data_IF_187760771496
#
_entry.id   IF_187760771496
#
_cell.length_a   1.000
_cell.length_b   1.000
_cell.length_c   1.000
_cell.angle_alpha   90.00
_cell.angle_beta   90.00
_cell.angle_gamma   90.00
#
_symmetry.space_group_name_H-M   'P 1'
#
loop_
_entity.id
_entity.type
_entity.pdbx_description
1 polymer ?
#
# COMPACT_ATOMS: atom_id res chain seq x y z
N UNK A 1 18.58 11.22 3.63
CA UNK A 1 18.57 12.58 3.02
C UNK A 1 17.99 12.50 1.78
N UNK A 2 17.29 13.72 1.41
CA UNK A 2 17.29 14.04 0.11
C UNK A 2 17.89 15.61 -0.18
N UNK A 3 18.89 15.36 -1.85
CA UNK A 3 19.33 15.97 -2.88
C UNK A 3 18.10 16.58 -3.81
N UNK A 4 17.87 17.82 -3.91
CA UNK A 4 16.83 18.49 -4.85
C UNK A 4 17.76 18.78 -5.73
N UNK A 5 17.59 18.26 -6.97
CA UNK A 5 18.58 18.82 -7.82
C UNK A 5 17.72 19.78 -9.37
N UNK A 6 18.62 20.99 -9.41
CA UNK A 6 18.40 21.92 -10.62
C UNK A 6 17.84 21.36 -11.31
N UNK A 7 16.32 22.41 -11.78
CA UNK A 7 15.28 22.22 -13.27
C UNK A 7 16.23 22.38 -14.62
N UNK A 8 17.31 22.48 -14.54
CA UNK A 8 18.61 22.70 -15.35
C UNK A 8 19.37 21.52 -15.93
N UNK A 9 19.43 20.57 -14.52
CA UNK A 9 20.37 19.40 -14.22
C UNK A 9 20.47 18.49 -15.77
N UNK A 10 21.31 18.05 -16.27
CA UNK A 10 21.73 17.17 -16.89
C UNK A 10 21.03 15.83 -16.75
N UNK A 11 20.97 14.82 -17.99
CA UNK A 11 21.26 13.67 -17.49
C UNK A 11 22.34 12.94 -17.41
N UNK A 12 23.41 13.37 -17.60
CA UNK A 12 24.85 13.15 -17.31
C UNK A 12 25.27 14.06 -15.87
N UNK A 13 24.40 15.13 -15.35
CA UNK A 13 25.01 15.51 -14.05
C UNK A 13 24.12 14.45 -13.02
N UNK A 14 22.90 14.13 -12.86
CA UNK A 14 22.00 12.95 -12.39
C UNK A 14 22.84 12.06 -12.38
N UNK A 15 23.68 11.41 -13.17
CA UNK A 15 24.06 9.93 -12.67
C UNK A 15 25.34 10.31 -12.40
N UNK A 16 26.01 11.47 -12.77
CA UNK A 16 27.44 11.43 -12.05
C UNK A 16 26.95 11.46 -10.59
N UNK A 17 26.35 12.69 -9.67
CA UNK A 17 25.52 12.31 -8.39
C UNK A 17 25.17 10.91 -8.24
N UNK A 18 24.35 10.43 -8.81
CA UNK A 18 23.63 8.63 -8.69
C UNK A 18 25.16 7.79 -7.96
N UNK A 19 25.92 7.74 -9.14
CA UNK A 19 27.10 7.29 -9.24
C UNK A 19 28.21 7.40 -7.76
N UNK A 20 28.05 8.82 -7.49
CA UNK A 20 29.08 9.82 -6.38
C UNK A 20 28.01 8.72 -5.09
N UNK A 21 27.11 9.09 -4.98
CA UNK A 21 26.22 7.87 -3.93
C UNK A 21 26.74 6.70 -3.58
N UNK A 22 26.50 5.97 -5.11
CA UNK A 22 26.55 4.18 -5.02
C UNK A 22 28.18 4.42 -4.70
N UNK A 23 28.98 4.94 -5.05
CA UNK A 23 30.25 4.70 -4.86
C UNK A 23 30.96 4.86 -2.98
N UNK A 24 29.76 5.42 -2.66
CA UNK A 24 30.38 5.94 -0.98
C UNK A 24 29.04 4.99 -0.48
N UNK A 25 28.70 3.78 -0.93
CA UNK A 25 27.89 3.08 -0.40
C UNK A 25 26.81 3.13 0.23
N UNK A 26 26.07 4.14 -0.50
CA UNK A 26 24.07 4.32 -0.31
C UNK A 26 23.43 3.90 -1.42
N UNK A 27 22.36 3.51 -0.91
CA UNK A 27 21.44 2.92 -1.87
C UNK A 27 20.14 4.69 -2.35
N UNK A 28 20.50 4.40 -3.58
CA UNK A 28 19.76 5.80 -4.72
C UNK A 28 18.65 5.56 -5.30
N UNK A 29 17.69 6.52 -4.71
CA UNK A 29 16.64 6.48 -5.59
C UNK A 29 16.21 7.84 -5.91
N UNK A 30 16.17 7.80 -7.59
CA UNK A 30 15.88 9.13 -8.11
C UNK A 30 14.45 9.18 -8.59
N UNK A 31 13.84 10.83 -8.15
CA UNK A 31 12.02 10.64 -8.49
C UNK A 31 12.22 11.98 -9.27
N UNK A 32 11.21 11.72 -9.96
CA UNK A 32 11.46 12.73 -11.01
C UNK A 32 9.46 13.57 -10.97
N UNK A 33 9.44 14.79 -10.85
CA UNK A 33 8.15 15.14 -10.94
C UNK A 33 8.46 16.51 -11.92
N UNK A 34 7.07 17.26 -12.20
CA UNK A 34 6.93 18.49 -12.74
C UNK A 34 7.75 20.00 -11.84
N UNK A 35 8.26 19.67 -10.89
CA UNK A 35 8.43 20.45 -10.03
C UNK A 35 10.06 20.42 -9.87
N UNK A 36 10.53 18.84 -10.37
CA UNK A 36 12.30 18.85 -10.62
C UNK A 36 12.40 17.34 -10.23
N UNK A 37 13.76 16.95 -9.86
CA UNK A 37 14.38 16.22 -9.64
C UNK A 37 14.85 15.82 -8.34
N UNK A 38 14.36 14.52 -7.57
CA UNK A 38 14.96 14.44 -6.10
C UNK A 38 15.74 13.34 -6.08
N UNK A 39 16.59 13.26 -5.25
CA UNK A 39 17.67 12.05 -5.21
C UNK A 39 17.68 11.80 -3.56
N UNK A 40 16.98 10.39 -3.25
CA UNK A 40 16.96 10.08 -1.86
C UNK A 40 18.24 9.42 -1.76
N UNK A 41 18.57 9.38 -0.73
CA UNK A 41 20.00 8.82 -0.01
C UNK A 41 19.90 8.08 1.21
N UNK A 42 19.61 6.59 0.86
CA UNK A 42 19.13 5.75 1.52
C UNK A 42 20.37 4.93 2.28
N UNK A 43 20.73 5.08 3.51
CA UNK A 43 22.06 4.29 4.37
C UNK A 43 21.96 5.25 5.89
N UNK A 44 22.67 4.52 6.67
CA UNK A 44 23.17 5.05 7.85
C UNK A 44 24.43 5.92 7.49
N UNK A 45 24.34 7.29 8.14
CA UNK A 45 26.02 8.01 8.44
C UNK A 45 25.75 8.51 6.66
N UNK A 46 23.99 9.02 6.09
CA UNK A 46 24.36 9.91 4.98
C UNK A 46 24.70 11.25 4.98
N UNK A 47 24.60 11.24 6.31
CA UNK A 47 25.33 12.89 6.51
C UNK A 47 26.57 13.16 6.61
N UNK A 48 27.51 12.31 6.56
CA UNK A 48 28.91 12.12 5.73
C UNK A 48 29.34 12.41 4.63
N UNK A 49 28.20 12.46 3.14
CA UNK A 49 28.59 12.68 2.44
C UNK A 49 27.72 14.34 1.84
N UNK A 50 27.12 14.92 2.94
CA UNK A 50 26.35 15.86 2.76
C UNK A 50 27.02 17.08 2.19
N UNK A 51 27.98 17.46 2.68
CA UNK A 51 28.97 18.52 2.20
C UNK A 51 29.48 18.60 1.04
N UNK A 52 30.01 17.37 0.66
CA UNK A 52 30.73 16.80 -1.00
C UNK A 52 29.56 17.03 -1.50
N UNK A 53 28.03 16.66 -1.00
CA UNK A 53 27.06 16.61 -2.23
C UNK A 53 26.51 17.80 -2.10
N UNK A 54 26.57 18.84 -1.05
CA UNK A 54 26.03 20.06 -1.79
C UNK A 54 26.85 20.55 -2.31
N UNK A 55 28.22 20.66 -2.90
CA UNK A 55 29.30 21.32 -3.75
C UNK A 55 28.86 20.66 -4.91
N UNK A 56 28.68 19.64 -5.04
CA UNK A 56 28.19 19.20 -6.12
C UNK A 56 27.41 19.88 -7.41
N UNK A 57 28.15 20.07 -8.74
CA UNK A 57 27.46 20.63 -9.64
C UNK A 57 25.41 20.11 -9.57
N UNK A 58 24.92 21.08 -10.00
CA UNK A 58 23.44 20.61 -10.21
C UNK A 58 22.19 20.08 -8.89
N UNK A 59 22.99 20.26 -7.52
CA UNK A 59 22.09 20.21 -6.54
C UNK A 59 21.91 21.34 -5.86
N UNK A 60 20.09 21.86 -6.27
CA UNK A 60 19.98 22.75 -5.72
C UNK A 60 19.68 23.52 -4.61
N UNK A 61 19.76 22.00 -3.71
CA UNK A 61 19.29 21.97 -2.00
C UNK A 61 19.19 20.46 -1.40
N UNK A 62 20.08 20.52 -0.32
CA UNK A 62 20.13 19.20 0.07
C UNK A 62 19.03 19.27 1.82
N UNK A 63 18.20 18.55 1.98
CA UNK A 63 16.77 18.06 2.78
C UNK A 63 17.94 16.98 4.00
N UNK A 64 18.33 17.31 4.69
CA UNK A 64 19.51 16.41 5.89
C UNK A 64 17.97 15.96 6.59
N UNK A 65 16.99 16.70 7.25
CA UNK A 65 16.12 16.12 8.04
C UNK A 65 14.94 15.31 7.26
N UNK A 66 15.31 14.94 6.40
CA UNK A 66 14.05 13.62 5.56
C UNK A 66 14.18 13.07 6.71
N UNK A 67 12.62 12.58 6.62
CA UNK A 67 11.73 11.42 7.77
C UNK A 67 12.74 10.11 7.23
N UNK A 68 12.65 9.41 8.43
CA UNK A 68 12.97 8.00 8.62
C UNK A 68 12.68 7.11 7.60
N UNK A 69 11.66 7.47 7.07
CA UNK A 69 11.24 6.50 5.61
C UNK A 69 11.01 7.60 4.35
N UNK A 70 12.27 7.92 3.65
CA UNK A 70 12.81 9.22 2.69
C UNK A 70 11.74 8.89 1.67
N UNK A 71 11.96 7.38 1.22
CA UNK A 71 11.23 6.89 -0.53
C UNK A 71 9.42 7.37 -0.75
N UNK A 72 8.86 6.91 0.90
CA UNK A 72 7.72 7.25 1.02
C UNK A 72 7.54 8.51 1.14
N UNK A 73 8.10 9.49 1.33
CA UNK A 73 7.70 10.93 2.15
C UNK A 73 7.34 11.99 1.05
N UNK A 74 6.56 12.83 1.43
CA UNK A 74 6.71 13.90 0.31
C UNK A 74 7.40 14.82 -0.19
N UNK A 75 8.46 14.58 0.85
CA UNK A 75 9.51 15.24 0.87
C UNK A 75 10.63 14.95 -0.71
N UNK A 76 10.24 13.34 -0.44
CA UNK A 76 10.91 12.75 -1.59
C UNK A 76 10.46 13.21 -2.84
N UNK A 77 8.80 12.80 -3.08
CA UNK A 77 7.90 12.97 -4.07
C UNK A 77 6.93 14.23 -3.67
N UNK A 78 6.77 15.22 -4.10
CA UNK A 78 5.51 16.00 -3.80
C UNK A 78 4.05 15.54 -4.27
N UNK A 79 4.20 15.43 -5.61
CA UNK A 79 3.08 14.64 -6.11
C UNK A 79 2.23 13.44 -5.32
N UNK A 80 1.24 13.22 -5.43
CA UNK A 80 0.74 12.55 -5.01
C UNK A 80 0.89 10.67 -5.85
N UNK A 81 1.21 9.58 -5.50
CA UNK A 81 1.13 8.77 -6.82
C UNK A 81 -0.04 7.87 -6.87
N UNK A 82 -0.31 7.61 -8.25
CA UNK A 82 -1.63 7.06 -9.12
C UNK A 82 -0.98 5.33 -9.09
N UNK A 83 -1.28 4.77 -7.99
CA UNK A 83 -1.49 2.67 -8.29
C UNK A 83 -2.19 2.59 -9.24
N UNK A 84 -1.38 2.35 -10.68
CA UNK A 84 -2.33 1.81 -12.08
C UNK A 84 -2.75 0.25 -11.58
N UNK A 85 -3.92 -0.25 -11.64
CA UNK A 85 -4.02 -1.68 -11.80
C UNK A 85 -4.81 -1.97 -12.68
N UNK A 86 -4.39 -2.41 -14.22
CA UNK A 86 -4.43 -2.09 -15.46
C UNK A 86 -5.48 -0.67 -15.85
N UNK A 87 -6.93 -0.90 -16.04
CA UNK A 87 -7.99 0.57 -16.30
C UNK A 87 -8.46 0.92 -14.69
N UNK A 88 -7.55 0.08 -13.70
CA UNK A 88 -8.34 1.12 -12.39
C UNK A 88 -6.93 1.70 -11.62
N UNK A 89 -7.34 2.81 -11.40
CA UNK A 89 -6.22 4.43 -10.92
C UNK A 89 -6.90 3.94 -9.54
N UNK A 90 -6.31 4.23 -8.53
CA UNK A 90 -5.75 4.44 -7.03
C UNK A 90 -5.64 5.74 -6.75
N UNK A 91 -6.05 6.21 -6.28
CA UNK A 91 -5.44 7.74 -5.85
C UNK A 91 -5.25 8.65 -7.18
N UNK A 92 -6.52 8.26 -8.16
CA UNK A 92 -6.79 9.23 -9.23
C UNK A 92 -8.03 9.99 -8.60
N UNK A 93 -8.68 10.76 -9.84
CA UNK A 93 -10.13 11.46 -9.57
C UNK A 93 -10.86 10.66 -8.83
N UNK A 94 -11.24 9.05 -8.79
CA UNK A 94 -12.12 8.49 -8.73
C UNK A 94 -12.12 8.02 -7.64
N UNK A 95 -13.29 7.61 -6.73
CA UNK A 95 -12.98 6.24 -5.45
C UNK A 95 -12.99 5.48 -5.94
N UNK A 96 -12.27 4.38 -5.32
CA UNK A 96 -12.37 3.61 -6.15
C UNK A 96 -13.03 2.54 -4.99
N UNK A 97 -13.71 1.62 -5.17
CA UNK A 97 -14.21 0.41 -4.22
C UNK A 97 -13.83 -0.75 -4.50
N UNK A 98 -13.44 -1.25 -3.37
CA UNK A 98 -12.88 -3.05 -3.84
C UNK A 98 -13.92 -3.54 -2.36
N UNK A 99 -14.27 -4.64 -2.78
CA UNK A 99 -15.41 -5.29 -2.09
C UNK A 99 -15.80 -6.66 -2.42
N UNK A 100 -16.18 -7.51 -1.62
CA UNK A 100 -16.08 -8.99 -1.71
C UNK A 100 -16.04 -9.34 -0.36
N UNK A 101 -15.69 -10.98 -0.23
CA UNK A 101 -16.28 -11.94 1.06
C UNK A 101 -14.83 -11.39 2.19
N UNK A 102 -14.98 -12.15 3.22
CA UNK A 102 -13.85 -12.38 3.95
C UNK A 102 -12.85 -13.49 3.19
N UNK A 103 -13.76 -14.41 3.13
CA UNK A 103 -12.61 -15.68 2.79
C UNK A 103 -13.60 -16.24 1.38
N UNK A 104 -12.85 -16.64 0.49
CA UNK A 104 -13.08 -17.29 -0.48
C UNK A 104 -13.27 -19.05 0.39
N UNK A 105 -14.79 -19.31 0.11
CA UNK A 105 -15.27 -20.57 0.71
C UNK A 105 -15.91 -21.59 -0.07
N UNK A 106 -16.65 -21.08 -1.33
CA UNK A 106 -17.18 -21.85 -2.26
C UNK A 106 -16.66 -21.63 -3.26
N UNK A 107 -17.21 -21.73 -4.52
CA UNK A 107 -17.50 -21.38 -6.40
C UNK A 107 -18.64 -20.41 -5.84
N UNK A 108 -19.21 -21.38 -5.61
CA UNK A 108 -21.07 -20.59 -5.81
C UNK A 108 -20.93 -19.38 -5.13
N UNK A 109 -20.11 -19.25 -4.07
CA UNK A 109 -20.43 -17.61 -2.86
C UNK A 109 -19.33 -16.95 -3.48
N UNK A 110 -17.97 -17.27 -4.27
CA UNK A 110 -17.27 -16.16 -4.36
C UNK A 110 -17.69 -15.76 -6.43
N UNK A 111 -18.30 -16.49 -6.78
CA UNK A 111 -18.97 -15.83 -7.80
C UNK A 111 -20.22 -15.09 -7.97
N UNK A 112 -21.21 -15.55 -6.85
CA UNK A 112 -22.28 -14.97 -6.13
C UNK A 112 -22.02 -13.63 -6.22
N UNK A 113 -21.14 -13.02 -4.82
CA UNK A 113 -20.10 -12.26 -4.55
C UNK A 113 -19.73 -11.41 -5.71
N UNK A 114 -18.95 -11.81 -6.72
CA UNK A 114 -18.35 -10.86 -7.43
C UNK A 114 -19.48 -10.32 -8.58
N UNK A 115 -20.30 -11.47 -8.67
CA UNK A 115 -21.62 -10.61 -9.16
C UNK A 115 -22.38 -9.33 -8.73
N UNK A 116 -22.88 -9.72 -7.77
CA UNK A 116 -23.27 -8.41 -6.89
C UNK A 116 -22.17 -7.15 -7.13
N UNK A 117 -21.04 -7.38 -6.82
CA UNK A 117 -20.26 -6.00 -5.95
C UNK A 117 -19.89 -5.61 -7.74
N UNK A 118 -19.81 -6.30 -8.48
CA UNK A 118 -19.68 -5.86 -9.95
C UNK A 118 -20.49 -5.13 -10.10
N UNK A 119 -22.05 -5.70 -10.23
CA UNK A 119 -23.38 -4.67 -10.56
C UNK A 119 -23.73 -3.36 -9.33
N UNK A 120 -22.88 -3.45 -8.10
CA UNK A 120 -22.85 -2.52 -7.08
C UNK A 120 -21.71 -1.12 -7.81
N UNK A 121 -21.13 -1.44 -8.42
CA UNK A 121 -19.97 -0.82 -8.90
C UNK A 121 -18.72 -0.55 -8.31
N UNK A 122 -18.51 -1.79 -7.95
CA UNK A 122 -17.32 -2.33 -7.16
C UNK A 122 -16.33 -2.58 -8.58
N UNK A 123 -14.76 -1.77 -8.83
CA UNK A 123 -13.79 -1.92 -9.20
C UNK A 123 -13.05 -2.90 -9.10
N UNK A 124 -12.92 -3.64 -7.64
CA UNK A 124 -11.99 -5.10 -7.22
C UNK A 124 -12.65 -6.03 -6.63
N UNK A 125 -12.34 -6.92 -6.96
CA UNK A 125 -13.27 -7.95 -5.84
C UNK A 125 -11.65 -8.14 -5.27
N UNK A 126 -12.37 -8.25 -3.65
CA UNK A 126 -11.67 -8.65 -2.49
C UNK A 126 -11.72 -10.28 -1.93
N UNK A 127 -10.83 -10.90 -1.63
CA UNK A 127 -11.39 -11.95 -0.86
C UNK A 127 -9.86 -13.04 -0.57
N UNK A 128 -9.90 -13.77 0.58
CA UNK A 128 -8.82 -14.19 1.17
C UNK A 128 -8.89 -15.72 0.66
N UNK A 129 -7.74 -15.41 0.02
CA UNK A 129 -7.98 -17.62 -0.58
C UNK A 129 -7.14 -18.26 0.89
N UNK A 130 -5.68 -17.25 1.63
CA UNK A 130 -5.43 -17.88 2.65
C UNK A 130 -5.90 -17.17 4.35
N UNK A 131 -6.17 -17.90 4.94
CA UNK A 131 -6.64 -17.27 6.22
C UNK A 131 -5.99 -17.18 7.46
N UNK A 132 -4.66 -16.12 7.80
CA UNK A 132 -4.62 -16.25 9.17
C UNK A 132 -5.18 -16.16 10.27
N UNK A 133 -5.57 -17.23 11.37
CA UNK A 133 -6.30 -17.45 11.79
C UNK A 133 -5.52 -17.26 13.60
N UNK A 134 -6.53 -16.63 14.56
CA UNK A 134 -6.08 -17.39 15.78
C UNK A 134 -6.08 -19.08 16.22
N UNK A 135 -7.06 -19.39 15.85
CA UNK A 135 -7.41 -20.85 16.58
C UNK A 135 -6.51 -21.91 14.91
N UNK A 136 -5.81 -22.75 15.13
CA UNK A 136 -5.78 -23.42 14.17
C UNK A 136 -6.66 -24.50 13.71
N UNK A 137 -7.69 -24.66 14.53
CA UNK A 137 -9.22 -25.72 14.09
C UNK A 137 -10.13 -24.73 13.50
N UNK A 138 -9.52 -23.42 13.07
CA UNK A 138 -10.80 -22.72 12.27
C UNK A 138 -9.68 -22.40 10.89
N UNK A 139 -11.36 -22.34 9.94
CA UNK A 139 -10.94 -22.59 8.37
C UNK A 139 -9.75 -21.58 7.69
N UNK A 140 -8.57 -22.32 7.23
CA UNK A 140 -7.32 -21.34 6.85
C UNK A 140 -7.72 -20.86 5.58
N UNK A 141 -8.42 -21.20 5.14
CA UNK A 141 -8.59 -20.66 3.49
C UNK A 141 -8.29 -21.66 2.98
N UNK A 142 -8.76 -22.03 1.52
CA UNK A 142 -8.64 -22.77 0.20
C UNK A 142 -7.59 -22.57 -0.28
N UNK A 143 -6.59 -21.61 -0.30
CA UNK A 143 -5.39 -21.99 -0.81
C UNK A 143 -5.10 -21.77 -1.80
N UNK A 144 -4.46 -22.29 -2.74
CA UNK A 144 -4.76 -22.23 -4.60
C UNK A 144 -5.89 -22.28 -5.04
N UNK A 145 -6.49 -23.41 -4.35
CA UNK A 145 -8.03 -23.54 -5.20
C UNK A 145 -8.97 -22.47 -4.79
N UNK A 146 -8.49 -21.73 -4.10
CA UNK A 146 -9.37 -20.39 -3.25
C UNK A 146 -8.61 -19.34 -4.38
N UNK A 147 -7.60 -19.42 -5.08
CA UNK A 147 -6.65 -18.19 -5.81
C UNK A 147 -7.13 -18.31 -7.72
N UNK A 148 -7.11 -19.72 -7.76
CA UNK A 148 -8.14 -20.45 -9.03
C UNK A 148 -9.65 -19.55 -8.86
N UNK A 149 -10.18 -19.85 -8.12
CA UNK A 149 -11.61 -19.78 -7.95
C UNK A 149 -11.61 -17.94 -8.20
N UNK A 150 -11.14 -17.03 -7.44
CA UNK A 150 -10.71 -15.59 -7.30
C UNK A 150 -10.30 -15.45 -9.24
N UNK A 151 -9.45 -16.08 -9.60
CA UNK A 151 -9.15 -15.33 -11.28
C UNK A 151 -10.48 -16.30 -11.78
N UNK A 152 -11.67 -17.38 -11.67
CA UNK A 152 -12.40 -17.68 -12.54
C UNK A 152 -13.20 -16.58 -12.23
N UNK A 153 -13.83 -15.93 -10.93
CA UNK A 153 -14.33 -14.49 -11.22
C UNK A 153 -13.63 -13.08 -11.66
N UNK A 154 -12.29 -13.04 -11.32
CA UNK A 154 -12.24 -11.92 -12.28
C UNK A 154 -12.60 -12.02 -13.82
N UNK A 155 -12.45 -13.08 -14.16
CA UNK A 155 -12.53 -13.21 -15.98
C UNK A 155 -13.68 -13.72 -16.18
N UNK A 156 -15.13 -14.02 -15.62
CA UNK A 156 -15.92 -13.69 -15.40
C UNK A 156 -16.54 -12.05 -15.68
N UNK A 157 -16.29 -11.58 -14.69
CA UNK A 157 -16.61 -9.95 -13.88
C UNK A 157 -15.95 -9.05 -14.57
N UNK A 158 -14.67 -9.02 -15.11
CA UNK A 158 -14.05 -8.30 -15.34
C UNK A 158 -13.46 -7.36 -14.35
N UNK A 159 -13.51 -7.75 -12.66
CA UNK A 159 -13.34 -7.05 -12.03
C UNK A 159 -11.73 -7.25 -11.63
N UNK A 160 -10.71 -6.75 -10.86
CA UNK A 160 -9.40 -6.99 -10.72
C UNK A 160 -9.41 -7.62 -9.08
N UNK A 161 -8.30 -8.28 -8.58
CA UNK A 161 -8.33 -9.28 -7.71
C UNK A 161 -7.47 -8.91 -6.51
N UNK A 162 -7.60 -8.52 -5.46
CA UNK A 162 -6.86 -8.44 -4.28
C UNK A 162 -7.02 -9.95 -3.24
N UNK A 163 -5.69 -10.23 -2.98
CA UNK A 163 -5.89 -11.20 -2.10
C UNK A 163 -4.89 -11.13 -1.12
N UNK A 164 -4.66 -11.41 -0.18
CA UNK A 164 -4.20 -11.50 1.33
C UNK A 164 -2.67 -12.70 0.92
N UNK A 165 -1.54 -12.08 0.67
CA UNK A 165 -0.49 -13.16 0.80
C UNK A 165 -0.06 -13.30 2.66
N UNK A 166 0.29 -14.54 3.18
CA UNK A 166 0.39 -14.36 4.18
C UNK A 166 1.43 -14.43 4.85
N UNK A 167 2.98 -15.20 4.08
CA UNK A 167 4.07 -15.94 4.01
C UNK A 167 5.16 -15.52 2.91
N UNK A 168 5.94 -15.46 3.15
CA UNK A 168 7.64 -15.14 1.70
C UNK A 168 6.94 -16.24 0.79
N UNK A 169 7.67 -17.28 0.85
CA UNK A 169 6.73 -18.24 0.47
C UNK A 169 5.92 -18.09 -0.57
N UNK A 170 5.00 -17.43 -0.38
CA UNK A 170 3.35 -17.71 -0.97
C UNK A 170 3.45 -16.71 -1.68
N UNK A 171 3.95 -15.85 -2.08
CA UNK A 171 4.41 -14.68 -2.85
C UNK A 171 4.30 -14.61 -4.23
N UNK A 172 4.92 -15.75 -4.79
CA UNK A 172 5.17 -15.52 -6.14
C UNK A 172 3.71 -16.39 -6.66
N UNK A 173 3.48 -17.65 -5.97
CA UNK A 173 1.89 -18.29 -5.86
C UNK A 173 0.44 -17.15 -5.91
N UNK A 174 0.60 -16.50 -5.19
CA UNK A 174 -0.18 -15.19 -4.99
C UNK A 174 -0.09 -14.05 -6.03
N UNK A 175 1.12 -13.84 -6.16
CA UNK A 175 1.46 -13.01 -7.51
C UNK A 175 0.64 -13.36 -8.99
N UNK A 176 0.80 -14.86 -9.16
CA UNK A 176 0.31 -15.03 -10.12
C UNK A 176 -1.30 -15.44 -11.09
N UNK A 177 -2.23 -14.76 -9.83
CA UNK A 177 -3.49 -14.84 -9.44
C UNK A 177 -3.81 -13.88 -9.35
N UNK A 178 -3.05 -12.86 -8.04
CA UNK A 178 -4.00 -11.92 -8.05
C UNK A 178 -3.24 -10.48 -8.72
N UNK A 179 -4.01 -9.67 -8.82
CA UNK A 179 -3.74 -8.01 -9.64
C UNK A 179 -3.07 -7.18 -8.49
N UNK A 180 -3.31 -7.13 -7.25
CA UNK A 180 -3.18 -6.53 -5.95
C UNK A 180 -2.34 -7.68 -4.90
N UNK A 181 -1.68 -7.32 -4.44
CA UNK A 181 -0.83 -8.39 -2.87
C UNK A 181 -1.14 -7.72 -1.70
N UNK A 182 -2.28 -7.89 -1.01
CA UNK A 182 -2.53 -7.61 0.24
C UNK A 182 -1.85 -8.33 1.46
N UNK A 183 -1.15 -7.08 2.41
CA UNK A 183 -0.25 -7.53 3.59
C UNK A 183 -1.52 -6.91 4.53
N UNK A 184 -1.83 -8.06 5.28
CA UNK A 184 -2.80 -7.83 6.33
C UNK A 184 -2.21 -7.50 7.75
N UNK A 185 -3.21 -6.69 8.56
CA UNK A 185 -2.88 -6.22 9.77
C UNK A 185 -1.71 -7.03 10.41
N UNK A 186 -2.04 -7.74 10.94
CA UNK A 186 -0.93 -8.57 11.54
C UNK A 186 0.04 -9.18 10.99
N UNK A 187 0.53 -8.77 9.54
CA UNK A 187 1.77 -8.94 8.97
C UNK A 187 2.60 -7.52 8.83
N UNK A 188 2.19 -6.50 8.93
CA UNK A 188 2.60 -5.32 8.80
C UNK A 188 4.12 -5.29 9.08
N UNK A 189 4.27 -5.58 10.53
CA UNK A 189 5.96 -5.81 10.70
C UNK A 189 6.70 -7.11 10.00
N UNK A 190 6.20 -8.01 9.14
CA UNK A 190 6.41 -9.05 9.06
C UNK A 190 7.54 -9.16 7.95
N UNK A 191 9.02 -7.98 8.02
CA UNK A 191 9.80 -7.46 6.82
C UNK A 191 10.46 -8.15 6.28
N UNK A 192 10.40 -9.50 6.64
CA UNK A 192 10.81 -10.66 5.46
C UNK A 192 9.56 -10.67 4.30
N UNK A 193 8.36 -10.28 4.80
CA UNK A 193 7.01 -10.38 3.49
C UNK A 193 7.26 -9.57 3.31
N UNK A 194 7.51 -7.81 3.69
CA UNK A 194 7.48 -7.03 2.79
C UNK A 194 8.27 -6.97 1.80
N UNK A 195 10.09 -7.03 2.21
CA UNK A 195 10.54 -7.50 1.47
C UNK A 195 10.63 -8.30 0.08
N UNK A 196 10.09 -9.38 0.09
CA UNK A 196 9.78 -10.61 -0.67
C UNK A 196 8.42 -9.47 -1.85
N UNK A 197 7.86 -8.93 -1.29
CA UNK A 197 6.39 -8.00 -1.92
C UNK A 197 6.92 -7.06 -2.62
N UNK A 198 8.27 -6.55 -1.82
CA UNK A 198 8.96 -5.55 -2.62
C UNK A 198 9.28 -5.95 -3.75
N UNK A 199 9.93 -6.99 -4.51
CA UNK A 199 10.44 -7.66 -5.40
C UNK A 199 9.36 -7.94 -6.53
N UNK A 200 8.29 -8.13 -5.96
CA UNK A 200 7.34 -8.32 -7.20
C UNK A 200 6.97 -7.14 -7.96
N UNK A 201 6.29 -7.35 -9.37
CA UNK A 201 6.04 -6.42 -10.13
C UNK A 201 4.18 -5.76 -9.64
N UNK A 202 3.79 -6.47 -8.60
CA UNK A 202 2.18 -5.86 -8.57
C UNK A 202 2.58 -5.46 -7.59
N UNK A 203 0.89 -4.17 -7.76
CA UNK A 203 1.07 -3.28 -6.83
C UNK A 203 0.73 -3.91 -4.95
N UNK A 204 0.81 -3.50 -3.86
CA UNK A 204 0.60 -3.71 -2.82
C UNK A 204 -0.25 -3.06 -1.90
N UNK A 205 -1.45 -3.46 -1.63
CA UNK A 205 -1.83 -2.85 -0.48
C UNK A 205 -1.85 -3.21 0.96
N UNK A 206 -0.98 -2.14 1.59
CA UNK A 206 -0.58 -2.76 3.16
C UNK A 206 -1.20 -2.23 4.26
N UNK A 207 -2.20 -3.07 4.83
CA UNK A 207 -3.14 -2.76 5.67
C UNK A 207 -2.08 -1.83 6.89
N UNK A 208 -2.63 -1.03 8.18
CA UNK A 208 -2.34 -0.75 8.99
C UNK A 208 -2.37 -1.72 10.20
N UNK A 209 -1.36 -1.55 11.28
CA UNK A 209 -1.43 -2.93 12.51
C UNK A 209 -2.52 -2.19 13.52
N UNK A 210 -2.61 -3.31 14.20
CA UNK A 210 -4.13 -2.98 15.27
C UNK A 210 -3.33 -2.05 15.87
N UNK A 211 -2.20 -1.87 16.66
CA UNK A 211 -1.55 -1.59 17.15
C UNK A 211 -0.45 -0.64 16.84
N UNK A 212 -0.61 -0.65 15.65
CA UNK A 212 0.88 0.38 15.11
C UNK A 212 0.48 2.30 14.77
N UNK A 213 1.28 2.73 15.28
CA UNK A 213 1.42 4.34 14.22
C UNK A 213 1.81 4.32 13.16
N UNK A 214 1.31 5.88 12.82
CA UNK A 214 1.56 6.14 11.41
C UNK A 214 2.90 6.21 10.69
N UNK A 215 3.26 6.37 11.69
CA UNK A 215 5.47 6.50 11.42
C UNK A 215 5.39 4.77 10.94
N UNK A 216 4.99 3.77 11.90
CA UNK A 216 5.25 2.47 11.82
C UNK A 216 4.62 1.60 10.60
N UNK A 217 3.47 2.39 10.23
CA UNK A 217 3.06 2.04 8.91
C UNK A 217 3.61 2.54 7.40
N UNK A 218 4.58 4.11 8.03
CA UNK A 218 5.27 4.13 6.86
C UNK A 218 6.38 3.91 6.44
N UNK A 219 7.13 3.06 7.69
CA UNK A 219 8.43 2.17 7.64
C UNK A 219 7.83 1.33 6.98
N UNK A 220 6.97 0.83 7.25
CA UNK A 220 6.41 -0.94 6.62
C UNK A 220 6.50 -0.50 4.99
N UNK A 221 5.50 0.64 4.98
CA UNK A 221 5.78 0.70 3.30
C UNK A 221 7.33 1.50 2.74
N UNK A 222 7.96 1.59 3.37
CA UNK A 222 9.54 1.88 3.59
C UNK A 222 9.59 0.70 2.92
N UNK A 223 9.88 -0.46 3.26
CA UNK A 223 10.64 -1.38 3.39
C UNK A 223 10.29 -2.16 1.64
N UNK A 224 9.04 -2.12 1.20
CA UNK A 224 7.80 -2.26 0.24
C UNK A 224 9.24 -1.82 -1.25
N UNK A 225 8.83 -0.29 -1.28
CA UNK A 225 9.29 0.61 -2.10
C UNK A 225 11.10 0.36 -2.14
N UNK A 226 11.90 0.31 -0.84
CA UNK A 226 13.04 -0.08 -0.89
C UNK A 226 13.55 -1.43 -1.35
N UNK A 227 12.95 -2.12 -1.37
CA UNK A 227 12.66 -3.50 -2.37
C UNK A 227 12.24 -3.27 -3.89
N UNK A 228 11.96 -2.08 -4.26
CA UNK A 228 11.80 -1.74 -5.84
C UNK A 228 9.88 -1.60 -6.10
N UNK A 229 9.53 -1.72 -5.40
CA UNK A 229 8.11 -1.43 -5.69
C UNK A 229 7.30 -0.16 -5.22
N UNK A 230 7.38 0.62 -6.01
CA UNK A 230 6.55 1.59 -5.37
C UNK A 230 5.03 2.06 -5.83
N UNK A 231 4.52 1.24 -6.07
CA UNK A 231 3.47 0.49 -6.46
C UNK A 231 2.41 0.54 -4.71
N UNK A 232 2.63 0.87 -3.99
CA UNK A 232 1.99 0.70 -2.45
C UNK A 232 0.96 1.74 -2.23
N UNK A 233 -0.36 1.01 -1.71
CA UNK A 233 -1.68 1.48 -1.71
C UNK A 233 -1.84 1.29 -0.03
N UNK A 234 -1.56 1.82 0.59
CA UNK A 234 -2.04 2.37 2.45
C UNK A 234 -3.60 2.01 2.97
N UNK A 235 -3.75 1.41 3.83
CA UNK A 235 -5.20 1.45 4.09
C UNK A 235 -5.28 1.03 5.80
N UNK A 236 -5.97 2.27 6.27
CA UNK A 236 -6.42 2.54 7.68
C UNK A 236 -7.71 1.04 7.82
N UNK A 237 -7.77 0.71 8.71
CA UNK A 237 -8.33 -0.43 8.94
C UNK A 237 -8.74 -0.52 10.38
N UNK A 238 -8.62 0.31 11.49
CA UNK A 238 -8.91 0.61 12.61
C UNK A 238 -7.91 0.00 13.50
N UNK A 239 -7.57 0.69 15.10
CA UNK A 239 -6.66 0.00 16.02
C UNK A 239 -7.41 0.06 17.16
N UNK A 240 -6.77 -0.60 17.77
CA UNK A 240 -7.30 -1.08 19.06
C UNK A 240 -7.17 -0.24 20.42
N UNK A 241 -7.67 0.36 20.81
CA UNK A 241 -7.72 1.24 21.66
C UNK A 241 -8.61 0.75 23.17
N UNK A 242 -9.26 1.53 24.52
CA UNK A 242 -9.65 1.04 25.31
C UNK A 242 -11.49 1.24 25.55
N UNK A 243 -12.01 1.49 24.16
CA UNK A 243 -13.11 1.42 23.43
C UNK A 243 -13.64 0.18 22.86
N UNK A 244 -14.29 -0.42 23.28
CA UNK A 244 -15.08 -1.88 23.32
C UNK A 244 -15.85 -2.17 22.67
N UNK A 245 -16.77 -0.74 22.17
CA UNK A 245 -18.00 -1.15 22.05
C UNK A 245 -18.20 -1.52 20.13
N UNK A 246 -16.95 -1.04 19.57
CA UNK A 246 -16.82 -1.54 18.44
C UNK A 246 -15.45 -2.14 18.45
N UNK A 247 -15.41 -2.94 17.43
CA UNK A 247 -14.54 -3.92 17.07
C UNK A 247 -13.16 -3.77 16.93
N UNK A 248 -12.74 -2.28 16.90
CA UNK A 248 -11.71 -1.51 16.28
C UNK A 248 -12.27 -0.23 16.21
N UNK A 249 -11.20 0.79 16.65
CA UNK A 249 -11.76 2.15 16.76
C UNK A 249 -10.86 2.52 14.99
N UNK A 250 -12.00 3.46 14.16
CA UNK A 250 -11.08 3.45 13.33
C UNK A 250 -10.74 4.79 13.32
N UNK A 251 -9.83 5.01 13.00
CA UNK A 251 -8.58 6.43 13.32
C UNK A 251 -8.66 7.12 11.91
N UNK A 252 -9.69 8.27 11.56
CA UNK A 252 -9.69 8.87 10.56
C UNK A 252 -9.25 9.95 10.48
N UNK A 253 -8.46 10.05 11.37
CA UNK A 253 -7.60 11.35 11.54
C UNK A 253 -6.31 10.88 10.93
N UNK A 254 -5.84 9.42 10.78
CA UNK A 254 -4.88 8.87 9.89
C UNK A 254 -4.90 8.87 8.70
N UNK A 255 -5.99 9.50 8.10
CA UNK A 255 -6.07 9.64 6.25
C UNK A 255 -5.52 10.99 6.13
N UNK A 256 -5.98 12.39 6.61
CA UNK A 256 -5.28 13.64 6.59
C UNK A 256 -4.20 13.56 6.62
N UNK A 257 -3.29 13.00 7.65
CA UNK A 257 -2.11 13.16 8.02
C UNK A 257 -1.40 11.87 6.97
N UNK A 258 -1.49 11.10 6.79
CA UNK A 258 -1.00 10.08 5.99
C UNK A 258 -0.45 10.94 4.71
N UNK A 259 -1.45 11.79 4.20
CA UNK A 259 -1.84 12.33 2.75
C UNK A 259 -0.84 13.37 2.95
N UNK A 260 -0.58 14.43 4.48
CA UNK A 260 -0.07 14.83 4.36
C UNK A 260 1.49 14.61 4.25
N UNK A 261 1.45 13.00 4.78
CA UNK A 261 3.31 12.93 4.80
C UNK A 261 3.95 12.24 3.98
N UNK A 262 2.85 11.60 3.15
CA UNK A 262 3.27 10.94 1.95
C UNK A 262 2.53 10.88 0.44
N UNK A 263 3.30 10.42 -0.09
CA UNK A 263 2.62 10.88 -1.47
C UNK A 263 1.64 9.54 -1.75
N UNK A 264 1.81 8.35 -1.11
CA UNK A 264 0.98 7.19 -1.54
C UNK A 264 0.01 7.22 -1.05
N UNK A 265 -1.72 6.84 -2.10
CA UNK A 265 -2.88 6.55 -1.67
C UNK A 265 -2.99 6.07 -0.84
N UNK A 266 -4.24 6.69 -0.18
CA UNK A 266 -4.71 6.20 1.40
C UNK A 266 -6.08 5.61 0.70
N UNK A 267 -6.54 4.50 1.44
CA UNK A 267 -8.06 3.75 1.74
C UNK A 267 -8.33 3.38 2.79
N UNK A 268 -9.48 3.12 3.20
CA UNK A 268 -10.05 3.02 4.00
C UNK A 268 -11.09 1.34 4.53
N UNK A 269 -11.18 0.75 5.31
CA UNK A 269 -11.52 0.00 5.56
C UNK A 269 -12.42 -0.13 6.74
N UNK A 270 -13.48 0.26 6.54
CA UNK A 270 -14.60 0.55 7.52
C UNK A 270 -15.43 -0.84 8.03
N UNK A 271 -15.22 -1.83 7.22
CA UNK A 271 -15.87 -3.33 8.18
C UNK A 271 -14.84 -3.78 9.05
N UNK A 272 -13.37 -3.74 9.08
CA UNK A 272 -12.78 -4.14 10.01
C UNK A 272 -12.61 -3.44 11.05
N UNK A 273 -12.58 -2.21 11.13
CA UNK A 273 -13.03 -1.61 11.99
C UNK A 273 -14.57 -1.52 12.62
N UNK A 274 -15.06 -1.67 12.04
CA UNK A 274 -16.66 -1.28 12.66
C UNK A 274 -17.27 -2.86 13.48
N UNK A 275 -17.03 -3.95 12.69
CA UNK A 275 -17.37 -5.23 13.07
C UNK A 275 -19.02 -5.31 13.37
N UNK A 276 -19.50 -4.41 12.72
CA UNK A 276 -20.84 -4.12 12.82
C UNK A 276 -21.49 -3.80 11.43
N UNK A 277 -22.39 -4.48 10.53
CA UNK A 277 -22.65 -3.95 8.78
C UNK A 277 -23.40 -2.91 9.11
N UNK A 278 -24.13 -2.28 10.14
CA UNK A 278 -24.89 -1.33 10.31
C UNK A 278 -24.49 0.18 10.21
N UNK A 279 -23.02 -0.03 10.84
CA UNK A 279 -22.12 1.03 10.96
C UNK A 279 -21.31 1.04 9.57
N UNK A 280 -20.98 0.32 8.65
CA UNK A 280 -20.06 0.47 7.95
C UNK A 280 -20.84 1.47 6.75
N UNK A 281 -22.08 1.40 6.17
CA UNK A 281 -21.93 2.85 5.44
C UNK A 281 -22.07 4.09 6.18
N UNK A 282 -22.27 4.65 7.16
CA UNK A 282 -21.51 5.82 7.96
C UNK A 282 -19.97 6.00 8.18
N UNK A 283 -19.76 4.99 8.69
CA UNK A 283 -17.84 5.02 8.77
C UNK A 283 -17.31 4.83 6.98
N UNK A 284 -17.88 4.73 6.11
CA UNK A 284 -17.53 4.66 4.32
C UNK A 284 -17.91 5.97 4.21
N UNK A 285 -18.73 6.84 4.53
CA UNK A 285 -19.10 8.24 3.87
C UNK A 285 -18.21 8.92 4.45
N UNK A 286 -17.97 8.80 6.01
CA UNK A 286 -17.25 9.52 7.09
C UNK A 286 -15.58 9.52 6.29
N UNK A 287 -15.02 8.20 6.24
CA UNK A 287 -13.81 7.84 5.77
C UNK A 287 -13.38 9.00 3.97
N UNK A 288 -14.58 8.68 3.34
CA UNK A 288 -14.41 9.78 1.84
C UNK A 288 -14.60 10.87 2.26
N UNK A 289 -15.46 11.89 3.25
CA UNK A 289 -15.39 12.83 3.85
C UNK A 289 -14.08 13.38 4.07
N UNK A 290 -12.88 12.22 5.33
CA UNK A 290 -11.53 12.38 5.39
C UNK A 290 -10.64 12.53 3.94
N UNK A 291 -11.13 12.57 3.05
CA UNK A 291 -10.21 12.48 2.44
C UNK A 291 -9.86 10.75 1.24
N UNK A 292 -9.96 9.87 1.93
CA UNK A 292 -9.78 8.77 1.44
C UNK A 292 -9.91 8.33 0.07
N UNK A 293 -8.69 7.85 -1.01
CA UNK A 293 -8.85 7.69 -2.21
C UNK A 293 -9.53 6.26 -2.63
N UNK A 294 -9.89 5.83 -1.27
CA UNK A 294 -11.28 4.28 -1.78
C UNK A 294 -11.64 3.58 -0.92
N UNK A 295 -12.00 3.03 -0.97
CA UNK A 295 -12.45 2.03 0.30
C UNK A 295 -12.55 0.70 0.06
N UNK A 296 -12.30 -0.29 1.11
CA UNK A 296 -12.36 -2.02 1.02
C UNK A 296 -12.97 -2.07 2.05
N UNK A 297 -14.11 -2.82 1.40
CA UNK A 297 -15.67 -3.48 2.33
C UNK A 297 -15.84 -4.85 2.12
N UNK A 298 -16.23 -5.42 3.22
CA UNK A 298 -16.49 -6.60 3.51
C UNK A 298 -17.71 -7.03 3.04
N UNK A 299 -18.19 -8.02 1.59
CA UNK A 299 -19.91 -8.32 2.13
C UNK A 299 -19.51 -9.68 1.55
N UNK A 300 -20.87 -10.20 2.27
CA UNK A 300 -21.41 -11.61 1.99
C UNK A 300 -22.66 -11.84 1.47
N UNK A 301 -22.62 -13.12 0.47
CA UNK A 301 -23.76 -13.02 -0.47
C UNK A 301 -25.35 -13.28 0.81
N UNK A 302 -25.29 -13.94 2.09
CA UNK A 302 -25.47 -14.37 2.90
C UNK A 302 -26.67 -13.09 3.89
#
# INVERSE_FOLDING_TARGET
MIAVLEKSASLKTKADIVRFLEQSGFRVQVSETPEGSFVSVVGEGAETVADALRDMRGVAELRPDAPAYPLVSRAHKPDATRVKVEDVVIGGRELVIMAGPCSVESREQILAAADAVRAAGARVLRGGAFKPRSSPYSFQGLGKQGLELLAEARDRTGLKVVTEVVAPEDVDLVAEYADVLQIGARNMHNYRLLSAVGMQPRPVLLKRGMMSTVDEMLHAAEYVVAGGNPRVILCERGIRTFETSSRNTLDLCAVPILKERTHLPVIVDPSHAAGRREWVPALARAAVAAGADGLIVEVHPD
#
